data_IF_454950551978
#
_entry.id   IF_454950551978
#
_cell.length_a   1.000
_cell.length_b   1.000
_cell.length_c   1.000
_cell.angle_alpha   90.00
_cell.angle_beta   90.00
_cell.angle_gamma   90.00
#
_symmetry.space_group_name_H-M   'P 1'
#
loop_
_entity.id
_entity.type
_entity.pdbx_description
1 polymer ?
#
# COMPACT_ATOMS: atom_id res chain seq x y z
N UNK A 1 4.28 -15.68 -13.12
CA UNK A 1 5.02 -14.38 -13.43
C UNK A 1 3.83 -13.74 -12.22
N UNK A 2 4.11 -13.69 -11.37
CA UNK A 2 3.81 -12.83 -10.46
C UNK A 2 4.29 -10.88 -10.22
N UNK A 3 4.97 -11.09 -11.34
CA UNK A 3 5.83 -9.85 -11.74
C UNK A 3 5.26 -8.49 -11.85
N UNK A 4 4.22 -8.24 -12.24
CA UNK A 4 3.36 -7.10 -12.07
C UNK A 4 3.01 -6.96 -10.56
N UNK A 5 3.19 -7.42 -10.22
CA UNK A 5 2.47 -6.87 -8.26
C UNK A 5 3.92 -6.50 -7.78
N UNK A 6 5.10 -7.30 -7.97
CA UNK A 6 6.43 -6.90 -6.90
C UNK A 6 6.65 -5.60 -7.95
N UNK A 7 6.41 -5.33 -9.36
CA UNK A 7 6.70 -4.49 -9.56
C UNK A 7 6.12 -2.85 -9.62
N UNK A 8 5.00 -3.11 -9.37
CA UNK A 8 3.28 -1.77 -8.77
C UNK A 8 4.52 -1.78 -6.96
N UNK A 9 4.71 -2.61 -6.54
CA UNK A 9 5.04 -2.41 -4.99
C UNK A 9 6.33 -1.55 -5.30
N UNK A 10 7.23 -1.61 -5.89
CA UNK A 10 8.80 -1.23 -5.77
C UNK A 10 8.04 1.14 -6.81
N UNK A 11 7.13 0.67 -7.43
CA UNK A 11 6.38 2.27 -8.31
C UNK A 11 5.92 2.13 -6.60
N UNK A 12 4.93 1.93 -5.93
CA UNK A 12 4.38 2.47 -4.53
C UNK A 12 5.84 3.08 -4.02
N UNK A 13 6.75 2.72 -3.86
CA UNK A 13 7.60 2.70 -2.62
C UNK A 13 8.71 4.32 -3.53
N UNK A 14 8.92 3.98 -4.48
CA UNK A 14 9.87 5.10 -5.41
C UNK A 14 8.91 6.51 -4.80
N UNK A 15 7.21 6.69 -4.98
CA UNK A 15 6.55 7.52 -5.38
C UNK A 15 6.22 7.80 -3.84
N UNK A 16 6.43 7.06 -2.64
CA UNK A 16 6.55 7.61 -1.10
C UNK A 16 7.77 7.90 -0.96
N UNK A 17 8.86 7.84 -1.63
CA UNK A 17 10.24 8.39 -1.48
C UNK A 17 10.06 9.84 -1.77
N UNK A 18 9.49 9.94 -3.50
CA UNK A 18 9.82 10.87 -4.08
C UNK A 18 9.21 12.05 -3.37
N UNK A 19 7.59 11.98 -2.71
CA UNK A 19 7.00 12.90 -2.01
C UNK A 19 7.42 12.75 -0.61
N UNK A 20 8.97 12.26 -0.39
CA UNK A 20 9.47 12.40 0.79
C UNK A 20 8.42 11.95 2.48
N UNK A 21 7.52 10.76 1.92
CA UNK A 21 6.71 10.15 3.02
C UNK A 21 7.41 8.60 3.20
N UNK A 22 8.75 8.54 2.92
CA UNK A 22 9.52 7.71 3.20
C UNK A 22 10.06 7.31 4.15
N UNK A 23 9.51 6.89 5.89
CA UNK A 23 9.48 7.31 7.28
C UNK A 23 11.52 6.13 6.91
N UNK A 24 12.16 6.97 8.17
CA UNK A 24 13.61 6.22 8.27
C UNK A 24 12.95 5.19 9.65
N UNK A 25 12.42 5.67 10.14
CA UNK A 25 11.82 5.09 12.09
C UNK A 25 10.64 4.24 11.54
N UNK A 26 10.34 3.26 12.09
CA UNK A 26 9.22 2.41 12.12
C UNK A 26 8.17 3.22 13.14
N UNK A 27 6.77 3.32 13.09
CA UNK A 27 5.77 3.66 14.46
C UNK A 27 6.36 2.40 15.39
N UNK A 28 5.46 3.14 17.17
CA UNK A 28 5.66 1.52 17.67
C UNK A 28 4.98 0.59 17.39
N UNK A 29 5.53 -0.51 18.01
CA UNK A 29 4.69 -1.69 17.57
C UNK A 29 3.59 -2.03 18.08
N UNK A 30 2.97 -1.35 19.37
CA UNK A 30 1.73 -0.73 19.19
C UNK A 30 0.54 -0.15 18.45
N UNK A 31 1.20 1.05 17.61
CA UNK A 31 1.06 1.27 16.53
C UNK A 31 0.23 0.46 15.28
N UNK A 32 1.54 -0.47 15.21
CA UNK A 32 1.34 -1.41 14.24
C UNK A 32 0.47 -2.40 14.13
N UNK A 33 -0.10 -3.00 15.65
CA UNK A 33 -0.96 -4.02 16.07
C UNK A 33 -2.83 -3.06 16.09
N UNK A 34 -2.95 -2.13 15.49
CA UNK A 34 -4.14 -1.60 15.28
C UNK A 34 -5.17 -2.88 14.56
N UNK A 35 -6.50 -2.85 15.16
CA UNK A 35 -7.33 -3.63 14.51
C UNK A 35 -8.23 -3.22 13.22
N UNK A 36 -8.07 -1.62 13.32
CA UNK A 36 -9.32 -1.04 12.45
C UNK A 36 -8.50 -0.91 10.73
N UNK A 37 -9.53 -1.26 10.06
CA UNK A 37 -9.28 -0.36 8.96
C UNK A 37 -7.82 0.10 8.52
N UNK A 38 -6.68 -0.61 7.73
CA UNK A 38 -5.53 0.16 7.44
C UNK A 38 -4.50 0.99 8.32
N UNK A 39 -5.30 0.83 9.69
CA UNK A 39 -4.68 1.50 10.70
C UNK A 39 -4.90 2.97 10.87
N UNK A 40 -6.20 2.94 10.80
CA UNK A 40 -6.54 4.49 10.41
C UNK A 40 -6.62 5.75 11.81
N UNK A 41 -6.53 4.91 12.99
CA UNK A 41 -6.60 5.23 14.43
C UNK A 41 -4.83 5.14 15.04
N UNK A 42 -3.97 4.80 14.00
CA UNK A 42 -2.37 4.90 14.46
C UNK A 42 -1.98 5.26 13.52
N UNK A 43 -1.56 4.98 12.16
CA UNK A 43 -1.03 5.24 11.21
C UNK A 43 -1.48 6.27 10.64
N UNK A 44 -0.50 6.59 9.55
CA UNK A 44 -1.30 7.95 8.49
C UNK A 44 -0.53 6.73 7.23
N UNK A 45 -1.87 7.07 6.21
CA UNK A 45 -1.68 5.88 5.18
C UNK A 45 0.00 5.56 4.36
N UNK A 46 0.71 6.92 4.39
CA UNK A 46 2.16 6.34 3.97
C UNK A 46 2.91 5.02 5.04
N UNK A 47 2.64 5.76 5.93
CA UNK A 47 3.36 4.23 7.43
C UNK A 47 2.72 2.74 7.57
N UNK A 48 1.12 3.12 7.16
CA UNK A 48 0.46 2.25 6.53
C UNK A 48 0.77 1.04 5.51
N UNK A 49 1.17 1.66 4.43
CA UNK A 49 1.64 0.97 3.08
C UNK A 49 3.26 0.87 3.38
N UNK A 50 3.95 1.47 3.92
CA UNK A 50 5.50 1.27 4.15
C UNK A 50 5.79 -0.18 4.83
N UNK A 51 5.22 0.06 6.16
CA UNK A 51 5.20 -1.03 7.08
C UNK A 51 4.65 -1.79 7.66
N UNK A 52 3.52 -1.83 6.88
CA UNK A 52 2.62 -3.08 6.87
C UNK A 52 2.33 -3.25 5.42
N UNK A 53 1.39 -2.85 4.56
CA UNK A 53 1.39 -3.16 3.13
C UNK A 53 2.16 -4.28 1.79
N UNK A 54 3.26 -3.25 2.20
CA UNK A 54 4.49 -3.54 1.05
C UNK A 54 4.76 -4.52 1.58
N UNK A 55 5.45 -4.98 2.74
CA UNK A 55 6.35 -5.95 3.42
C UNK A 55 5.08 -7.55 3.91
N UNK A 56 3.61 -7.16 3.55
CA UNK A 56 2.98 -8.44 3.81
C UNK A 56 2.25 -8.37 2.38
N UNK A 57 2.41 -7.80 1.21
CA UNK A 57 2.52 -8.29 0.08
C UNK A 57 3.98 -9.20 -0.76
N UNK A 58 5.05 -8.44 -0.10
CA UNK A 58 6.53 -9.23 -0.37
C UNK A 58 6.52 -10.96 -0.07
N UNK A 59 6.10 -11.13 1.48
CA UNK A 59 5.93 -11.95 2.51
C UNK A 59 5.05 -13.12 1.76
N UNK A 60 3.67 -12.76 1.19
CA UNK A 60 2.79 -13.62 0.50
C UNK A 60 3.25 -14.09 -0.65
N UNK A 61 3.62 -13.35 -1.25
CA UNK A 61 4.17 -13.47 -2.80
C UNK A 61 5.83 -14.58 -2.66
N UNK A 62 6.63 -14.41 -2.13
CA UNK A 62 7.28 -15.55 -1.63
C UNK A 62 7.05 -16.56 -1.03
N UNK A 63 6.09 -16.73 -0.19
CA UNK A 63 5.51 -17.68 -0.19
C UNK A 63 4.36 -18.67 -0.55
N UNK A 64 4.54 -18.32 -2.10
CA UNK A 64 3.11 -18.25 -2.81
C UNK A 64 1.65 -18.24 -1.83
N UNK A 65 1.32 -17.62 -1.60
CA UNK A 65 0.05 -17.82 -0.60
C UNK A 65 -0.78 -16.73 -1.22
N UNK A 66 -2.37 -16.99 -0.97
CA UNK A 66 -3.17 -16.37 -1.46
C UNK A 66 -3.14 -15.03 -1.33
N UNK A 67 -3.15 -13.85 -1.98
CA UNK A 67 -3.04 -12.56 -1.67
C UNK A 67 -4.83 -12.25 -1.29
N UNK A 68 -4.76 -10.98 -0.76
CA UNK A 68 -5.75 -10.40 -0.11
C UNK A 68 -6.75 -9.93 -1.22
N UNK A 69 -7.95 -10.48 -0.85
CA UNK A 69 -9.03 -9.73 -2.08
C UNK A 69 -9.40 -8.65 -1.62
N UNK A 70 -9.41 -7.43 -2.92
CA UNK A 70 -9.68 -6.08 -2.50
C UNK A 70 -9.43 -5.29 -1.53
N UNK A 71 -8.45 -4.86 -1.43
CA UNK A 71 -7.93 -3.54 -0.42
C UNK A 71 -8.48 -1.96 -0.69
N UNK A 72 -8.91 -1.99 -1.90
CA UNK A 72 -9.51 -0.36 -2.02
C UNK A 72 -8.47 0.62 -1.37
N UNK A 73 -7.26 0.85 -2.01
CA UNK A 73 -6.33 1.51 -1.04
C UNK A 73 -6.63 2.94 -1.95
N UNK A 74 -6.80 3.01 -3.40
CA UNK A 74 -6.58 4.30 -4.21
C UNK A 74 -7.92 5.22 -3.77
N UNK A 75 -8.68 4.72 -3.85
CA UNK A 75 -9.71 5.19 -3.45
C UNK A 75 -9.27 6.80 -1.60
N UNK A 76 -9.04 5.27 -1.06
CA UNK A 76 -8.55 6.04 0.80
C UNK A 76 -6.67 6.88 0.47
N UNK A 77 -6.23 6.85 -0.28
CA UNK A 77 -5.16 7.23 -0.65
C UNK A 77 -5.59 9.13 -1.37
N UNK A 78 -6.95 8.73 -2.00
CA UNK A 78 -7.55 10.28 -2.79
C UNK A 78 -7.90 11.04 -1.24
N UNK A 79 -8.55 10.68 -0.33
CA UNK A 79 -9.32 11.01 0.35
C UNK A 79 -8.38 11.32 1.71
N UNK A 80 -7.16 10.54 1.84
CA UNK A 80 -6.05 11.13 2.78
C UNK A 80 -5.29 12.39 2.30
N UNK A 81 -4.83 12.20 1.18
CA UNK A 81 -4.85 13.58 0.41
C UNK A 81 -5.46 14.50 0.02
N UNK A 82 -6.61 14.39 -0.21
CA UNK A 82 -7.08 15.66 -0.24
C UNK A 82 -6.95 17.19 0.20
N UNK A 83 -6.85 17.92 -0.53
CA UNK A 83 -6.89 19.35 0.03
C UNK A 83 -5.28 19.75 0.42
N UNK A 84 -4.44 18.78 -0.06
CA UNK A 84 -3.01 19.12 0.83
C UNK A 84 -2.17 19.58 -0.59
N UNK A 85 -2.46 19.61 -1.69
CA UNK A 85 -2.38 20.14 -3.19
C UNK A 85 -0.91 19.25 -3.67
N UNK A 86 -0.36 18.35 -3.06
CA UNK A 86 0.57 17.44 -3.24
C UNK A 86 0.38 16.66 -4.39
N UNK A 87 1.30 16.80 -5.43
CA UNK A 87 1.57 15.69 -6.70
C UNK A 87 1.01 14.63 -6.67
N UNK A 88 -0.31 14.00 -6.50
CA UNK A 88 -0.25 12.49 -6.02
C UNK A 88 -0.42 11.31 -7.48
N UNK A 89 -0.63 12.21 -8.45
CA UNK A 89 -1.46 11.55 -9.33
C UNK A 89 -0.57 10.19 -10.04
N UNK A 90 1.08 9.96 -9.83
CA UNK A 90 1.43 8.41 -9.85
C UNK A 90 1.37 7.65 -9.02
N UNK A 91 1.42 8.06 -7.85
CA UNK A 91 1.02 7.14 -6.67
C UNK A 91 -0.30 6.63 -6.31
N UNK A 92 -0.87 7.89 -6.75
CA UNK A 92 -2.40 6.99 -6.80
C UNK A 92 -2.94 5.83 -8.63
N UNK A 93 -2.25 6.24 -9.15
CA UNK A 93 -2.09 5.27 -10.68
C UNK A 93 -1.46 3.81 -9.71
N UNK A 94 -0.35 4.12 -9.59
CA UNK A 94 0.34 2.62 -8.94
C UNK A 94 -0.31 2.08 -8.14
N UNK A 95 -1.03 2.43 -6.67
CA UNK A 95 -2.55 2.40 -6.10
C UNK A 95 -3.82 1.81 -6.71
N UNK A 96 -3.84 2.34 -8.00
CA UNK A 96 -5.43 1.58 -8.64
C UNK A 96 -4.99 0.63 -9.32
N UNK A 97 -3.74 0.61 -10.17
CA UNK A 97 -3.06 -0.92 -10.69
C UNK A 97 -2.78 -1.87 -9.40
N UNK A 98 -2.62 -1.38 -8.34
CA UNK A 98 -2.34 -2.63 -7.51
C UNK A 98 -3.66 -2.85 -6.70
N UNK A 99 -4.89 -2.21 -6.57
CA UNK A 99 -6.05 -2.45 -6.37
C UNK A 99 -7.04 -3.61 -7.05
N UNK A 100 -6.61 -3.34 -8.73
CA UNK A 100 -6.76 -4.15 -9.62
C UNK A 100 -6.02 -5.68 -9.76
N UNK A 101 -5.40 -5.62 -9.58
CA UNK A 101 -4.08 -6.86 -9.55
C UNK A 101 -4.82 -7.56 -8.73
N UNK A 102 -5.09 -6.86 -7.36
CA UNK A 102 -5.45 -7.78 -6.21
C UNK A 102 -7.10 -8.18 -6.19
N UNK A 103 -7.61 -7.57 -6.77
CA UNK A 103 -8.86 -7.82 -7.47
C UNK A 103 -9.14 -8.93 -8.62
N UNK A 104 -8.23 -9.25 -9.25
CA UNK A 104 -8.05 -10.26 -10.21
C UNK A 104 -7.70 -11.88 -9.58
N UNK A 105 -9.31 -12.11 -8.98
CA UNK A 105 -9.51 -13.54 -8.79
C UNK A 105 -8.33 -14.42 -9.86
N UNK A 106 -7.58 -15.44 -9.17
CA UNK A 106 -7.08 -16.44 -10.13
C UNK A 106 -8.30 -17.42 -10.73
N UNK A 107 -8.17 -17.55 -12.19
CA UNK A 107 -9.03 -18.21 -12.37
C UNK A 107 -8.52 -19.67 -12.61
N UNK A 108 -9.48 -20.32 -12.17
CA UNK A 108 -9.76 -21.90 -11.54
C UNK A 108 -8.76 -22.47 -12.68
#
# INVERSE_FOLDING_TARGET
>A
MQTNIAEVLIDIEGQLRQLGMWDKIPPSSQALLSTEPFCVDTLTLPQWLQFIFIPTIYSMLEQQEALPERCGIAPMAEEFFRGTGLAIGELVTSLERMDELLSAVPED
#
